data_IF_173386431473
#
_entry.id   IF_173386431473
#
_cell.length_a   1.000
_cell.length_b   1.000
_cell.length_c   1.000
_cell.angle_alpha   90.00
_cell.angle_beta   90.00
_cell.angle_gamma   90.00
#
_symmetry.space_group_name_H-M   'P 1'
#
loop_
_entity.id
_entity.type
_entity.pdbx_description
1 polymer ?
#
# COMPACT_ATOMS: atom_id res chain seq x y z
N UNK A 1 4.09 -2.98 9.62
CA UNK A 1 5.29 -4.01 8.92
C UNK A 1 5.78 -4.77 10.59
N UNK A 2 6.07 -4.60 11.44
CA UNK A 2 6.36 -5.05 12.56
C UNK A 2 5.85 -6.47 12.94
N UNK A 3 4.32 -5.52 13.26
CA UNK A 3 3.03 -6.07 13.84
C UNK A 3 2.57 -7.47 13.24
N UNK A 4 2.81 -7.28 11.66
CA UNK A 4 2.50 -8.30 10.90
C UNK A 4 3.42 -9.56 10.94
N UNK A 5 4.37 -9.29 11.08
CA UNK A 5 5.51 -10.00 11.52
C UNK A 5 5.59 -10.52 12.82
N UNK A 6 5.40 -9.88 13.55
CA UNK A 6 5.13 -10.51 15.31
C UNK A 6 3.75 -11.47 15.02
N UNK A 7 2.74 -11.44 14.40
CA UNK A 7 1.57 -12.03 14.13
C UNK A 7 1.77 -13.33 13.32
N UNK A 8 2.58 -13.02 12.37
CA UNK A 8 3.00 -14.19 11.52
C UNK A 8 3.55 -15.56 12.34
N UNK A 9 4.59 -15.14 13.30
CA UNK A 9 5.22 -16.05 14.29
C UNK A 9 4.66 -16.77 15.15
N UNK A 10 3.69 -15.63 16.06
CA UNK A 10 2.52 -16.04 17.18
C UNK A 10 1.64 -16.98 16.66
N UNK A 11 0.92 -16.89 15.71
CA UNK A 11 -0.34 -17.74 14.94
C UNK A 11 0.13 -18.55 13.65
N UNK A 12 1.27 -18.47 13.46
CA UNK A 12 1.40 -19.20 11.78
C UNK A 12 0.88 -18.37 10.96
N UNK A 13 1.03 -18.94 9.94
CA UNK A 13 0.92 -18.58 8.56
C UNK A 13 -1.03 -18.15 8.27
N UNK A 14 -0.32 -16.78 8.38
CA UNK A 14 -1.75 -15.19 8.16
C UNK A 14 -2.29 -15.94 7.11
N UNK A 15 -3.49 -16.06 6.75
CA UNK A 15 -4.83 -16.04 5.81
C UNK A 15 -4.12 -14.51 4.43
N UNK A 16 -4.39 -13.78 5.06
CA UNK A 16 -4.08 -12.01 4.31
C UNK A 16 -3.80 -10.99 5.30
N UNK A 17 -3.51 -10.16 4.74
CA UNK A 17 -3.36 -8.54 4.82
C UNK A 17 -4.16 -7.76 4.09
N UNK A 18 -4.66 -6.70 5.23
CA UNK A 18 -5.39 -5.54 4.77
C UNK A 18 -4.79 -4.52 5.03
N UNK A 19 -4.84 -3.61 4.36
CA UNK A 19 -4.21 -2.08 4.49
C UNK A 19 -5.27 -1.06 3.96
N UNK A 20 -5.48 -0.19 5.24
CA UNK A 20 -6.70 0.95 4.85
C UNK A 20 -5.95 2.14 5.68
N UNK A 21 -5.60 2.81 4.31
CA UNK A 21 -5.27 3.24 3.39
C UNK A 21 -3.91 3.59 3.44
N UNK A 22 -3.04 3.76 2.02
CA UNK A 22 -1.57 3.43 2.31
C UNK A 22 -1.02 4.78 2.15
N UNK A 23 -1.93 6.11 1.96
CA UNK A 23 -1.53 7.03 1.65
C UNK A 23 -1.54 7.95 3.58
N UNK A 24 -1.97 7.08 4.66
CA UNK A 24 -1.72 7.10 5.65
C UNK A 24 0.19 6.92 6.00
N UNK A 25 0.36 6.14 5.50
CA UNK A 25 1.84 5.79 6.08
C UNK A 25 2.69 6.86 5.45
N UNK A 26 3.75 6.83 6.08
CA UNK A 26 5.10 7.72 5.53
C UNK A 26 6.35 6.83 4.96
N UNK A 27 7.41 7.32 3.99
CA UNK A 27 8.48 7.04 3.70
C UNK A 27 9.09 7.60 4.56
N UNK A 28 10.71 6.83 4.89
CA UNK A 28 11.61 7.20 5.84
C UNK A 28 12.66 8.68 4.78
N UNK A 29 12.16 8.73 3.60
CA UNK A 29 13.05 10.17 3.29
C UNK A 29 11.81 11.20 3.11
N UNK A 30 11.89 12.56 4.18
CA UNK A 30 11.62 13.55 4.35
C UNK A 30 11.55 14.37 3.08
N UNK A 31 10.55 14.73 2.23
CA UNK A 31 10.70 15.83 1.04
C UNK A 31 10.61 14.87 -0.57
N UNK A 32 10.36 14.33 -0.58
CA UNK A 32 10.04 13.81 -2.14
C UNK A 32 8.72 13.96 -2.41
N UNK A 33 8.69 14.09 -3.65
CA UNK A 33 7.18 13.76 -4.69
C UNK A 33 6.68 12.68 -3.94
N UNK A 34 4.93 12.84 -3.54
CA UNK A 34 4.57 11.74 -2.82
C UNK A 34 3.81 10.34 -3.83
N UNK A 35 4.06 10.84 -4.83
CA UNK A 35 3.95 9.36 -6.10
C UNK A 35 5.27 8.58 -6.27
N UNK A 36 6.69 9.07 -5.62
CA UNK A 36 7.63 8.43 -5.25
C UNK A 36 7.56 7.77 -4.00
N UNK A 37 7.12 8.36 -2.52
CA UNK A 37 6.74 8.08 -1.26
C UNK A 37 5.92 6.40 -1.45
N UNK A 38 4.59 6.74 -2.52
CA UNK A 38 4.07 5.72 -2.98
C UNK A 38 4.51 4.75 -3.67
N UNK A 39 5.11 5.01 -4.43
CA UNK A 39 6.07 3.47 -5.35
C UNK A 39 7.05 2.99 -3.74
N UNK A 40 7.60 3.99 -3.12
CA UNK A 40 8.57 3.34 -1.89
C UNK A 40 7.80 2.09 -1.06
N UNK A 41 6.65 3.18 -0.75
CA UNK A 41 5.53 2.17 0.53
C UNK A 41 5.20 0.86 -0.32
N UNK A 42 4.77 0.77 -1.53
CA UNK A 42 4.23 -0.21 -2.45
C UNK A 42 5.66 -1.65 -2.32
N UNK A 43 6.30 -0.72 -2.79
CA UNK A 43 7.78 -1.61 -2.59
C UNK A 43 8.00 -2.55 -1.41
N UNK A 44 8.27 -1.65 -0.30
CA UNK A 44 8.01 -2.37 1.24
C UNK A 44 7.04 -3.05 1.71
N UNK A 45 5.92 -2.98 0.51
CA UNK A 45 4.58 -3.74 1.25
C UNK A 45 4.68 -5.04 0.04
N UNK A 46 5.02 -5.02 -0.85
CA UNK A 46 5.15 -6.31 -1.73
C UNK A 46 6.43 -7.14 -1.30
N UNK A 47 7.86 -6.63 -0.46
CA UNK A 47 8.45 -7.07 -0.12
C UNK A 47 8.11 -8.00 1.41
N UNK A 48 6.76 -7.41 1.75
CA UNK A 48 6.91 -7.79 3.10
C UNK A 48 5.62 -9.30 2.64
N UNK A 49 4.96 -8.36 1.69
CA UNK A 49 4.04 -10.00 1.30
C UNK A 49 4.85 -11.38 0.57
N UNK A 50 6.04 -11.21 -0.30
CA UNK A 50 6.79 -12.04 -0.33
C UNK A 50 7.43 -12.84 0.69
N UNK A 51 8.10 -12.02 1.80
CA UNK A 51 8.44 -12.59 2.86
C UNK A 51 7.80 -13.76 3.62
N UNK A 52 6.90 -13.14 3.82
CA UNK A 52 5.57 -13.81 4.58
C UNK A 52 4.70 -14.76 3.97
N UNK A 53 4.63 -15.12 2.87
CA UNK A 53 4.01 -15.68 1.68
C UNK A 53 2.69 -15.33 1.91
N UNK A 54 2.01 -14.30 2.27
CA UNK A 54 0.64 -14.05 2.23
C UNK A 54 -0.07 -12.79 1.42
N UNK A 55 -1.25 -13.32 0.70
CA UNK A 55 -1.69 -12.45 0.12
C UNK A 55 -1.89 -10.95 1.06
N UNK A 56 -1.51 -9.74 0.36
CA UNK A 56 -1.81 -8.63 0.55
C UNK A 56 -2.56 -7.27 -0.17
N UNK A 57 -3.76 -6.54 0.25
CA UNK A 57 -4.72 -6.15 0.19
C UNK A 57 -4.13 -4.57 0.30
N UNK A 58 -3.90 -3.42 -0.33
CA UNK A 58 -3.41 -2.41 0.21
C UNK A 58 -4.64 -1.26 -0.93
N UNK A 59 -5.32 -0.36 0.27
CA UNK A 59 -6.61 0.39 -0.44
C UNK A 59 -5.36 1.84 -0.89
N UNK A 60 -6.00 2.80 -1.65
CA UNK A 60 -5.09 3.91 -2.78
C UNK A 60 -6.32 4.08 -2.95
N UNK A 61 -6.10 5.60 -2.86
CA UNK A 61 -7.47 6.80 -3.31
C UNK A 61 -6.40 7.35 -4.81
N UNK A 62 -7.14 8.06 -5.12
CA UNK A 62 -7.09 8.64 -6.88
C UNK A 62 -6.71 10.37 -6.14
N UNK A 63 -5.92 10.80 -7.41
CA UNK A 63 -6.31 11.93 -6.92
C UNK A 63 -8.09 13.32 -7.72
N UNK A 64 -8.11 14.20 -7.19
CA UNK A 64 -9.30 14.54 -7.25
C UNK A 64 -9.50 15.01 -8.77
N UNK A 65 -8.22 14.84 -9.67
CA UNK A 65 -8.66 15.63 -11.24
C UNK A 65 -9.39 14.34 -11.83
N UNK A 66 -9.84 13.27 -11.15
CA UNK A 66 -10.59 12.23 -11.89
C UNK A 66 -12.23 12.95 -12.01
N UNK A 67 -12.03 14.24 -11.27
CA UNK A 67 -13.97 14.39 -10.69
C UNK A 67 -14.26 15.81 -11.74
N UNK A 68 -12.85 16.10 -12.53
CA UNK A 68 -13.06 17.05 -13.82
C UNK A 68 -13.12 16.42 -15.11
N UNK A 69 -13.25 14.94 -14.87
CA UNK A 69 -13.26 14.08 -16.65
C UNK A 69 -14.57 14.07 -16.52
N UNK A 70 -14.82 14.34 -18.56
CA UNK A 70 -16.19 13.88 -18.57
C UNK A 70 -16.43 12.59 -18.26
N UNK A 71 -15.82 11.12 -18.25
CA UNK A 71 -15.90 10.05 -18.00
C UNK A 71 -14.97 9.93 -16.47
N UNK A 72 -16.30 9.70 -15.21
CA UNK A 72 -15.44 9.51 -13.94
C UNK A 72 -14.39 8.10 -13.81
N UNK A 73 -14.80 6.89 -14.47
CA UNK A 73 -14.28 5.90 -14.24
C UNK A 73 -12.69 5.86 -14.04
N UNK A 74 -12.22 4.95 -13.27
CA UNK A 74 -10.97 4.93 -13.20
C UNK A 74 -10.15 4.37 -14.20
N UNK A 75 -9.16 4.53 -14.35
CA UNK A 75 -8.12 4.17 -15.19
C UNK A 75 -6.15 3.97 -14.46
N UNK A 76 -6.08 3.36 -15.13
CA UNK A 76 -4.28 3.58 -14.02
C UNK A 76 -3.59 3.83 -14.02
N UNK A 77 -4.09 5.71 -14.97
CA UNK A 77 -2.61 6.49 -15.01
C UNK A 77 -3.30 7.50 -14.30
N UNK A 78 -4.72 7.03 -13.53
CA UNK A 78 -5.57 8.52 -12.67
C UNK A 78 -4.42 8.36 -10.73
#
# INVERSE_FOLDING_TARGET
RARARRLHRQCGKLGLIIIDYIQLMSSVSSGENRATEISEISRSLKGLAKELQVPLVALSQLNRSLEQRPNKRPVMSD
#
